data_IF_018638016801
#
_entry.id   IF_018638016801
#
_cell.length_a   1.000
_cell.length_b   1.000
_cell.length_c   1.000
_cell.angle_alpha   90.00
_cell.angle_beta   90.00
_cell.angle_gamma   90.00
#
_symmetry.space_group_name_H-M   'P 1'
#
loop_
_entity.id
_entity.type
_entity.pdbx_description
1 polymer ?
#
# COMPACT_ATOMS: atom_id res chain seq x y z
N UNK A 1 53.39 5.88 -47.61
CA UNK A 1 53.30 5.73 -46.40
C UNK A 1 51.66 6.08 -45.80
N UNK A 2 50.87 5.00 -45.84
CA UNK A 2 49.82 4.89 -45.37
C UNK A 2 49.39 5.10 -43.52
N UNK A 3 48.64 6.29 -43.37
CA UNK A 3 48.65 6.46 -42.10
C UNK A 3 47.12 5.17 -41.45
N UNK A 4 47.26 4.58 -40.99
CA UNK A 4 46.57 3.29 -40.52
C UNK A 4 46.32 4.34 -38.97
N UNK A 5 44.69 4.90 -39.44
CA UNK A 5 44.25 5.36 -37.82
C UNK A 5 43.87 4.24 -37.16
N UNK A 6 44.44 3.90 -36.15
CA UNK A 6 43.92 3.12 -35.14
C UNK A 6 42.29 3.25 -34.47
N UNK A 7 41.67 2.89 -35.01
CA UNK A 7 40.18 2.49 -34.50
C UNK A 7 40.24 2.62 -32.31
N UNK A 8 39.64 3.24 -32.14
CA UNK A 8 39.72 3.19 -30.59
C UNK A 8 38.84 2.19 -30.54
N UNK A 9 39.19 0.82 -30.14
CA UNK A 9 38.31 -0.27 -29.35
C UNK A 9 37.07 0.22 -28.47
N UNK A 10 35.80 0.94 -28.37
CA UNK A 10 35.28 1.10 -27.53
C UNK A 10 35.05 -0.53 -26.51
N UNK A 11 35.41 -0.68 -26.03
CA UNK A 11 35.37 -1.94 -24.73
C UNK A 11 34.61 -0.86 -23.24
N UNK A 12 33.46 -0.92 -23.99
CA UNK A 12 32.46 -0.27 -23.35
C UNK A 12 31.88 -1.29 -23.38
N UNK A 13 30.72 -2.27 -22.34
CA UNK A 13 29.70 -3.39 -22.76
C UNK A 13 28.57 -2.07 -22.60
N UNK A 14 28.08 -1.76 -23.81
CA UNK A 14 26.68 -1.11 -23.35
C UNK A 14 25.88 -2.22 -23.34
N UNK A 15 25.15 -1.79 -21.94
CA UNK A 15 24.42 -2.09 -21.82
C UNK A 15 22.83 -1.81 -22.05
N UNK A 16 22.22 -2.52 -22.94
CA UNK A 16 20.39 -1.71 -23.27
C UNK A 16 19.66 -1.98 -21.94
N UNK A 17 19.11 -0.69 -22.01
CA UNK A 17 17.85 -0.71 -21.15
C UNK A 17 17.22 -2.14 -20.67
N UNK A 18 16.88 -2.72 -21.61
CA UNK A 18 16.19 -4.33 -22.10
C UNK A 18 17.03 -5.62 -20.94
N UNK A 19 18.36 -5.38 -21.36
CA UNK A 19 19.62 -5.88 -21.00
C UNK A 19 19.69 -6.13 -19.20
N UNK A 20 19.26 -4.60 -18.50
CA UNK A 20 19.22 -4.22 -17.60
C UNK A 20 18.00 -4.60 -16.67
N UNK A 21 16.83 -4.58 -17.33
CA UNK A 21 15.52 -4.75 -16.49
C UNK A 21 15.36 -6.49 -16.77
N UNK A 22 15.99 -7.21 -17.84
CA UNK A 22 16.03 -8.57 -17.01
C UNK A 22 17.39 -9.39 -16.32
N UNK A 23 18.15 -7.96 -16.08
CA UNK A 23 19.28 -8.62 -14.78
C UNK A 23 18.11 -8.14 -13.57
N UNK A 24 17.79 -7.04 -13.76
CA UNK A 24 16.75 -6.63 -12.17
C UNK A 24 15.40 -7.55 -12.21
N UNK A 25 15.11 -8.08 -13.27
CA UNK A 25 14.04 -9.18 -12.73
C UNK A 25 14.53 -10.00 -12.69
N UNK A 26 15.34 -10.91 -12.64
CA UNK A 26 16.23 -12.03 -12.65
C UNK A 26 16.52 -12.15 -10.99
N UNK A 27 17.03 -11.14 -10.65
CA UNK A 27 17.66 -10.41 -9.18
C UNK A 27 16.29 -10.76 -8.34
N UNK A 28 15.01 -9.63 -8.54
CA UNK A 28 14.25 -9.85 -7.88
C UNK A 28 13.11 -11.34 -7.83
N UNK A 29 13.08 -11.98 -8.82
CA UNK A 29 12.62 -13.22 -8.57
C UNK A 29 13.79 -14.07 -7.64
N UNK A 30 14.78 -14.31 -7.96
CA UNK A 30 15.66 -15.00 -6.88
C UNK A 30 15.70 -14.84 -5.82
N UNK A 31 15.78 -12.75 -5.56
CA UNK A 31 15.33 -12.80 -3.86
C UNK A 31 13.65 -12.64 -3.41
N UNK A 32 12.72 -13.32 -3.98
CA UNK A 32 11.88 -13.70 -3.73
C UNK A 32 11.38 -15.15 -3.30
N UNK A 33 12.72 -16.19 -3.63
CA UNK A 33 12.90 -17.68 -3.12
C UNK A 33 12.87 -18.02 -1.96
N UNK A 34 13.53 -17.32 -1.38
CA UNK A 34 13.81 -17.71 0.17
C UNK A 34 12.54 -17.60 0.99
N UNK A 35 11.73 -15.87 0.62
CA UNK A 35 11.04 -15.59 1.17
C UNK A 35 9.42 -16.77 1.14
N UNK A 36 9.79 -17.05 0.16
CA UNK A 36 8.04 -17.89 -0.36
C UNK A 36 8.90 -19.25 0.09
N UNK A 37 9.96 -19.70 0.24
CA UNK A 37 10.67 -20.85 0.65
C UNK A 37 10.17 -21.31 2.47
N UNK A 38 10.02 -20.13 3.00
CA UNK A 38 10.39 -19.75 4.80
C UNK A 38 8.76 -19.81 4.74
N UNK A 39 7.49 -19.35 4.09
CA UNK A 39 6.24 -19.27 4.12
C UNK A 39 5.59 -20.74 4.42
N UNK A 40 6.11 -21.96 4.15
CA UNK A 40 5.63 -23.41 4.18
C UNK A 40 5.67 -23.68 5.81
N UNK A 41 6.61 -22.87 6.39
CA UNK A 41 6.86 -23.03 7.67
C UNK A 41 6.04 -22.43 9.03
N UNK A 42 5.34 -21.41 7.82
CA UNK A 42 4.24 -20.44 8.68
C UNK A 42 3.31 -21.22 9.01
N UNK A 43 3.04 -20.64 10.58
CA UNK A 43 1.72 -21.40 11.51
C UNK A 43 0.61 -19.90 11.63
N UNK A 44 -0.33 -20.08 12.34
CA UNK A 44 -0.72 -19.44 13.22
C UNK A 44 -0.93 -18.83 14.16
N UNK A 45 -0.72 -17.26 14.32
CA UNK A 45 -0.45 -16.71 15.97
C UNK A 45 -1.72 -15.28 16.12
N UNK A 46 -1.69 -15.59 17.49
CA UNK A 46 -2.05 -14.40 18.18
C UNK A 46 -3.68 -14.25 17.76
N UNK A 47 -4.12 -13.02 17.05
CA UNK A 47 -5.27 -12.82 16.56
C UNK A 47 -6.05 -13.65 15.26
N UNK A 48 -5.21 -14.54 14.89
CA UNK A 48 -5.75 -15.85 13.79
C UNK A 48 -6.35 -16.72 14.52
N UNK A 49 -6.03 -16.78 15.49
CA UNK A 49 -6.93 -17.81 16.65
C UNK A 49 -8.18 -17.26 16.72
N UNK A 50 -8.17 -16.05 17.50
CA UNK A 50 -9.40 -15.24 18.06
C UNK A 50 -10.67 -14.68 17.01
N UNK A 51 -9.98 -14.06 15.94
CA UNK A 51 -10.92 -13.78 14.97
C UNK A 51 -11.24 -14.70 13.81
N UNK A 52 -10.17 -15.79 13.71
CA UNK A 52 -10.51 -17.29 13.27
C UNK A 52 -11.92 -18.20 13.78
N UNK A 53 -11.69 -18.32 14.78
CA UNK A 53 -12.59 -19.07 16.00
C UNK A 53 -13.50 -19.72 15.06
N UNK A 54 -14.60 -18.77 14.99
CA UNK A 54 -16.04 -18.58 14.51
C UNK A 54 -16.63 -19.98 13.07
N UNK A 55 -15.40 -19.17 12.17
CA UNK A 55 -15.21 -19.49 10.74
C UNK A 55 -14.60 -21.03 11.07
N UNK A 56 -13.37 -21.58 12.05
CA UNK A 56 -12.50 -22.64 12.04
C UNK A 56 -13.86 -23.29 12.14
N UNK A 57 -14.66 -23.71 13.54
CA UNK A 57 -16.00 -24.16 13.89
C UNK A 57 -17.12 -24.28 13.04
N UNK A 58 -17.45 -23.46 11.97
CA UNK A 58 -18.66 -23.24 11.34
C UNK A 58 -17.61 -24.55 10.09
N UNK A 59 -16.43 -24.03 9.33
CA UNK A 59 -15.91 -25.52 8.86
C UNK A 59 -16.10 -26.66 9.11
N UNK A 60 -15.58 -27.04 10.28
CA UNK A 60 -15.06 -27.84 11.04
C UNK A 60 -16.37 -29.15 10.95
N UNK A 61 -17.69 -28.69 11.15
CA UNK A 61 -18.68 -28.57 11.45
C UNK A 61 -19.86 -29.15 10.53
N UNK A 62 -19.47 -28.00 9.34
CA UNK A 62 -20.61 -28.65 8.04
C UNK A 62 -19.96 -28.14 6.51
N UNK A 63 -18.20 -28.31 6.51
CA UNK A 63 -18.06 -28.45 5.26
C UNK A 63 -18.16 -26.89 4.05
N UNK A 64 -19.24 -25.93 4.25
CA UNK A 64 -19.74 -25.11 4.40
C UNK A 64 -19.42 -23.58 4.13
N UNK A 65 -18.99 -23.36 2.40
CA UNK A 65 -18.41 -21.96 2.32
C UNK A 65 -19.54 -21.05 3.06
N UNK A 66 -20.75 -21.29 2.52
CA UNK A 66 -21.77 -20.26 2.99
C UNK A 66 -21.84 -19.67 4.79
N UNK A 67 -21.85 -21.12 5.52
CA UNK A 67 -21.45 -21.16 6.44
C UNK A 67 -20.13 -20.17 7.22
N UNK A 68 -19.58 -20.51 7.03
CA UNK A 68 -18.01 -20.04 6.95
C UNK A 68 -18.30 -18.66 6.60
N UNK A 69 -18.77 -18.15 5.69
CA UNK A 69 -19.07 -16.62 5.17
C UNK A 69 -20.19 -15.97 6.40
N UNK A 70 -21.03 -16.43 6.64
CA UNK A 70 -22.16 -16.54 7.86
C UNK A 70 -21.59 -16.03 9.19
N UNK A 71 -20.49 -17.25 9.69
CA UNK A 71 -19.76 -16.82 10.70
C UNK A 71 -18.86 -15.74 10.91
N UNK A 72 -18.23 -15.56 9.32
CA UNK A 72 -17.48 -14.48 9.62
C UNK A 72 -17.86 -12.76 9.78
N UNK A 73 -19.40 -12.48 9.27
CA UNK A 73 -20.43 -11.82 9.15
C UNK A 73 -20.29 -11.52 11.04
N UNK A 74 -21.07 -13.09 11.29
CA UNK A 74 -20.88 -12.59 13.21
C UNK A 74 -19.72 -12.12 13.63
N UNK A 75 -18.54 -12.62 13.56
CA UNK A 75 -17.11 -12.01 13.74
C UNK A 75 -17.40 -10.75 13.99
N UNK A 76 -17.80 -10.10 12.81
CA UNK A 76 -17.82 -8.37 12.50
C UNK A 76 -18.72 -8.16 13.53
N UNK A 77 -19.84 -8.19 13.66
CA UNK A 77 -20.97 -7.98 14.44
C UNK A 77 -20.27 -8.01 16.16
N UNK A 78 -19.67 -8.94 16.13
CA UNK A 78 -19.06 -9.18 17.79
C UNK A 78 -18.23 -7.99 17.73
N UNK A 79 -17.45 -7.79 16.99
CA UNK A 79 -16.22 -7.32 17.30
C UNK A 79 -16.68 -5.18 16.98
N UNK A 80 -17.33 -5.54 15.72
CA UNK A 80 -17.66 -3.66 16.23
C UNK A 80 -18.56 -3.36 17.34
N UNK A 81 -19.23 -4.12 18.03
CA UNK A 81 -19.24 -3.51 19.76
C UNK A 81 -18.34 -3.96 20.52
N UNK A 82 -17.58 -4.65 20.56
CA UNK A 82 -16.57 -5.00 21.99
C UNK A 82 -15.26 -5.07 21.85
N UNK A 83 -14.71 -4.43 20.11
CA UNK A 83 -13.17 -4.40 20.18
C UNK A 83 -13.16 -3.59 18.75
N UNK A 84 -13.50 -3.12 17.96
CA UNK A 84 -12.85 -2.16 16.85
C UNK A 84 -14.04 -2.34 15.82
N UNK A 85 -14.27 -1.00 14.95
CA UNK A 85 -14.91 -1.10 14.42
C UNK A 85 -14.41 -1.06 12.42
N UNK A 86 -13.12 -1.90 12.74
CA UNK A 86 -12.44 -1.95 11.16
C UNK A 86 -13.51 -3.32 10.66
N UNK A 87 -14.38 -3.03 9.93
CA UNK A 87 -15.01 -4.09 9.44
C UNK A 87 -14.83 -5.47 8.56
N UNK A 88 -14.30 -4.28 7.59
CA UNK A 88 -13.60 -5.11 6.47
C UNK A 88 -12.48 -6.13 6.85
N UNK A 89 -11.88 -5.56 7.42
CA UNK A 89 -10.17 -5.59 7.98
C UNK A 89 -10.92 -6.91 9.11
N UNK A 90 -11.57 -7.00 9.79
CA UNK A 90 -12.24 -7.99 10.77
C UNK A 90 -13.12 -9.21 9.72
N UNK A 91 -13.57 -8.87 8.42
CA UNK A 91 -14.39 -9.81 7.65
C UNK A 91 -12.90 -10.54 7.52
N UNK A 92 -11.99 -10.16 7.00
CA UNK A 92 -10.56 -11.03 6.23
C UNK A 92 -9.84 -11.87 7.32
N UNK A 93 -10.07 -11.32 8.62
CA UNK A 93 -9.12 -12.10 9.29
C UNK A 93 -9.75 -13.39 9.84
N UNK A 94 -11.34 -13.27 9.49
CA UNK A 94 -12.09 -14.09 10.05
C UNK A 94 -11.52 -15.49 9.09
N UNK A 95 -11.36 -14.88 7.52
CA UNK A 95 -10.77 -16.05 6.39
C UNK A 95 -9.73 -16.70 6.13
N UNK A 96 -8.77 -16.25 7.15
CA UNK A 96 -7.82 -17.05 7.28
C UNK A 96 -7.31 -18.28 6.62
N UNK A 97 -6.27 -18.55 5.65
CA UNK A 97 -6.27 -19.48 5.47
C UNK A 97 -6.55 -21.03 6.07
N UNK A 98 -6.19 -21.17 7.50
CA UNK A 98 -6.14 -22.22 7.77
C UNK A 98 -6.90 -22.53 9.33
N UNK A 99 -7.83 -21.74 8.76
CA UNK A 99 -9.45 -22.16 9.12
C UNK A 99 -10.27 -23.91 8.23
N UNK A 100 -9.22 -23.55 6.98
CA UNK A 100 -9.50 -24.47 6.38
C UNK A 100 -8.75 -25.98 6.54
N UNK A 101 -7.54 -25.41 6.91
CA UNK A 101 -6.03 -26.66 6.98
C UNK A 101 -5.24 -25.79 7.16
N UNK A 102 -4.33 -26.43 8.38
CA UNK A 102 -3.38 -25.60 8.98
C UNK A 102 -2.01 -25.37 7.66
N UNK A 103 -1.86 -26.77 6.98
CA UNK A 103 -1.16 -26.79 5.83
C UNK A 103 -0.97 -25.76 5.19
N UNK A 104 -2.05 -25.09 4.68
CA UNK A 104 -2.27 -23.69 3.81
C UNK A 104 -1.98 -22.61 4.26
N UNK A 105 -1.79 -22.38 5.42
CA UNK A 105 -1.24 -20.95 5.87
C UNK A 105 0.04 -20.43 5.23
N UNK A 106 0.42 -21.10 4.58
CA UNK A 106 1.50 -20.36 3.35
C UNK A 106 0.96 -19.59 2.29
N UNK A 107 -0.53 -19.73 2.04
CA UNK A 107 -0.88 -18.79 1.19
C UNK A 107 -0.88 -17.44 1.68
N UNK A 108 -0.86 -17.26 3.09
CA UNK A 108 -1.12 -15.81 4.00
C UNK A 108 0.09 -15.26 3.21
N UNK A 109 1.46 -15.07 2.73
CA UNK A 109 2.72 -14.78 2.34
C UNK A 109 2.24 -14.45 1.06
N UNK A 110 1.78 -15.65 0.15
CA UNK A 110 1.82 -15.57 -1.60
C UNK A 110 0.48 -14.51 -1.67
N UNK A 111 -0.79 -14.39 -0.81
CA UNK A 111 -1.71 -13.34 -0.75
C UNK A 111 -1.11 -12.05 -0.96
N UNK A 112 -0.65 -11.82 0.33
CA UNK A 112 0.22 -10.80 0.41
C UNK A 112 1.21 -10.31 -0.03
N UNK A 113 2.17 -10.81 -0.66
CA UNK A 113 3.29 -10.33 -1.70
C UNK A 113 2.56 -10.26 -2.79
N UNK A 114 1.89 -11.06 -3.49
CA UNK A 114 1.46 -10.79 -4.61
C UNK A 114 0.46 -9.74 -5.26
N UNK A 115 -0.43 -9.37 -3.89
CA UNK A 115 -1.30 -8.18 -4.06
C UNK A 115 -0.35 -7.02 -4.11
N UNK A 116 0.65 -7.03 -3.56
CA UNK A 116 1.48 -5.97 -3.05
C UNK A 116 2.41 -5.43 -4.30
N UNK A 117 2.90 -6.78 -5.14
CA UNK A 117 3.99 -6.74 -5.97
C UNK A 117 2.89 -5.66 -7.43
N UNK A 118 1.57 -7.20 -7.55
CA UNK A 118 0.82 -6.75 -8.52
C UNK A 118 0.53 -4.90 -8.55
N UNK A 119 -0.39 -4.63 -7.20
CA UNK A 119 -1.12 -3.30 -6.93
C UNK A 119 0.61 -2.35 -7.53
N UNK A 120 1.65 -2.55 -6.82
CA UNK A 120 2.55 -1.82 -6.85
C UNK A 120 3.07 -1.54 -8.28
N UNK A 121 3.31 -2.51 -9.04
CA UNK A 121 3.29 -2.46 -10.89
C UNK A 121 2.68 -1.94 -11.24
N UNK A 122 1.34 -2.03 -11.48
CA UNK A 122 -0.01 -1.61 -11.88
C UNK A 122 0.16 -0.03 -11.78
N UNK A 123 0.12 0.62 -9.90
CA UNK A 123 0.07 2.05 -10.01
C UNK A 123 1.52 2.87 -10.82
N UNK A 124 2.43 2.46 -10.82
CA UNK A 124 3.84 2.76 -11.04
C UNK A 124 3.53 2.32 -12.72
N UNK A 125 2.97 1.56 -13.33
CA UNK A 125 2.61 1.62 -14.75
C UNK A 125 1.54 3.01 -14.73
N UNK A 126 0.53 3.47 -14.24
CA UNK A 126 -0.19 4.79 -14.63
C UNK A 126 0.27 5.78 -14.73
N UNK A 127 1.47 5.62 -12.72
CA UNK A 127 2.45 7.04 -13.25
C UNK A 127 3.35 7.11 -14.36
N UNK A 128 3.79 6.37 -14.54
CA UNK A 128 5.25 6.43 -15.40
C UNK A 128 5.06 6.18 -16.76
N UNK A 129 3.95 5.47 -17.20
CA UNK A 129 3.32 4.99 -18.91
C UNK A 129 2.35 6.01 -18.97
N UNK A 130 1.51 6.20 -18.23
CA UNK A 130 0.53 6.94 -18.80
C UNK A 130 0.71 8.20 -18.74
N UNK A 131 1.63 9.04 -17.28
CA UNK A 131 1.92 10.16 -17.36
C UNK A 131 3.07 10.41 -17.48
N UNK A 132 4.15 10.03 -17.77
CA UNK A 132 5.47 10.46 -17.46
C UNK A 132 5.67 9.75 -18.95
N UNK A 133 4.93 8.93 -20.01
CA UNK A 133 5.47 8.30 -21.02
C UNK A 133 6.54 8.09 -21.00
N UNK A 134 7.30 7.04 -20.16
CA UNK A 134 8.16 5.99 -19.69
C UNK A 134 8.10 5.15 -20.96
N UNK A 135 9.25 4.71 -21.55
CA UNK A 135 9.12 3.31 -22.48
C UNK A 135 9.09 2.22 -21.22
N UNK A 136 8.68 1.00 -22.07
CA UNK A 136 7.94 -0.53 -20.71
C UNK A 136 9.77 -0.96 -20.17
N UNK A 137 11.36 -0.27 -21.06
CA UNK A 137 12.02 -0.96 -19.85
C UNK A 137 12.51 -0.03 -18.56
N UNK A 138 12.27 1.61 -18.92
CA UNK A 138 12.41 2.39 -17.78
C UNK A 138 11.32 1.74 -16.51
N UNK A 139 10.33 1.55 -16.98
CA UNK A 139 9.32 1.35 -15.83
C UNK A 139 9.51 0.18 -15.57
N UNK A 140 9.60 -1.04 -15.98
CA UNK A 140 10.17 -2.09 -15.50
C UNK A 140 11.28 -1.88 -14.24
N UNK A 141 12.07 -1.32 -14.87
CA UNK A 141 13.70 -1.24 -13.80
C UNK A 141 13.04 -0.49 -12.71
N UNK A 142 12.54 0.59 -12.76
CA UNK A 142 12.00 1.38 -11.58
C UNK A 142 11.08 0.74 -10.68
N UNK A 143 10.00 -0.08 -11.51
CA UNK A 143 9.07 -0.57 -10.59
C UNK A 143 9.39 -1.47 -9.64
N UNK A 144 10.96 -2.25 -10.44
CA UNK A 144 11.35 -3.71 -9.64
C UNK A 144 12.03 -3.00 -8.73
N UNK A 145 13.15 -2.13 -9.43
CA UNK A 145 13.47 -1.40 -8.04
C UNK A 145 13.29 -1.23 -6.69
N UNK A 146 11.80 -0.33 -7.03
CA UNK A 146 11.42 0.14 -5.96
C UNK A 146 11.04 -1.35 -5.17
N UNK A 147 9.97 -1.72 -5.71
CA UNK A 147 9.44 -3.77 -4.93
C UNK A 147 11.14 -4.19 -3.95
N UNK A 148 12.22 -4.59 -4.61
CA UNK A 148 13.17 -4.89 -3.94
C UNK A 148 13.46 -4.19 -2.87
N UNK A 149 12.95 -2.73 -2.88
CA UNK A 149 13.28 -1.99 -2.10
C UNK A 149 12.21 -2.62 -0.36
N UNK A 150 11.28 -2.54 -0.98
CA UNK A 150 10.24 -2.14 -0.02
C UNK A 150 10.40 -3.50 0.23
N UNK A 151 10.39 -4.75 -0.24
CA UNK A 151 10.40 -5.89 0.26
C UNK A 151 11.22 -6.63 1.27
N UNK A 152 12.80 -6.38 0.05
CA UNK A 152 13.67 -6.87 1.04
C UNK A 152 14.56 -6.27 2.27
N UNK A 153 13.96 -4.94 2.09
CA UNK A 153 14.22 -4.47 3.14
C UNK A 153 13.07 -3.87 4.27
N UNK A 154 12.01 -4.39 4.15
CA UNK A 154 10.96 -4.27 5.09
C UNK A 154 11.31 -4.10 6.72
N UNK A 155 10.91 -3.23 7.56
CA UNK A 155 11.52 -2.89 8.64
C UNK A 155 11.13 -4.13 9.66
N UNK A 156 10.00 -5.01 9.39
CA UNK A 156 9.82 -6.26 9.84
C UNK A 156 9.33 -7.22 8.99
N UNK A 157 9.64 -7.83 8.34
CA UNK A 157 9.06 -8.91 7.06
C UNK A 157 8.63 -9.71 8.23
N UNK A 158 8.38 -10.58 9.45
CA UNK A 158 7.63 -11.70 10.24
C UNK A 158 6.15 -11.02 10.03
N UNK A 159 6.25 -9.83 10.40
CA UNK A 159 4.53 -9.10 10.12
C UNK A 159 4.07 -8.79 9.46
N UNK A 160 5.00 -8.35 8.36
CA UNK A 160 4.49 -8.45 6.71
C UNK A 160 3.80 -9.01 6.18
N UNK A 161 4.65 -10.24 5.93
CA UNK A 161 4.55 -11.06 4.86
C UNK A 161 4.38 -12.37 5.24
N UNK A 162 4.53 -13.06 6.89
CA UNK A 162 4.29 -14.20 7.57
C UNK A 162 3.25 -14.27 8.02
N UNK A 163 2.86 -13.11 8.70
CA UNK A 163 1.77 -13.12 9.59
C UNK A 163 0.19 -12.89 8.93
N UNK A 164 -0.96 -13.66 9.25
CA UNK A 164 -1.80 -12.97 8.19
C UNK A 164 -2.67 -12.18 8.48
N UNK A 165 -3.08 -11.85 9.38
CA UNK A 165 -4.19 -10.56 10.43
C UNK A 165 -2.85 -8.99 9.90
N UNK A 166 -1.73 -9.78 10.73
CA UNK A 166 -0.60 -8.32 10.14
C UNK A 166 -0.60 -7.94 8.73
N UNK A 167 -0.61 -8.44 8.11
CA UNK A 167 0.03 -8.43 6.55
C UNK A 167 -1.41 -8.23 5.73
N UNK A 168 -2.46 -8.39 5.88
CA UNK A 168 -3.78 -8.46 5.57
C UNK A 168 -4.28 -6.96 6.05
N UNK A 169 -4.36 -7.00 7.44
CA UNK A 169 -4.32 -5.53 8.19
C UNK A 169 -3.98 -4.36 7.75
N UNK A 170 -2.86 -4.25 7.28
CA UNK A 170 -1.86 -3.02 6.74
C UNK A 170 -1.05 -3.24 4.82
N UNK A 171 -0.37 -4.17 4.41
CA UNK A 171 0.35 -4.40 3.41
C UNK A 171 -0.91 -4.55 2.55
N UNK A 172 -1.93 -5.50 2.51
CA UNK A 172 -2.85 -5.71 1.69
C UNK A 172 -4.27 -4.40 1.44
N UNK A 173 -4.49 -3.88 2.12
CA UNK A 173 -4.89 -2.33 2.03
C UNK A 173 -4.14 -1.22 1.80
N UNK A 174 -3.03 -1.36 2.30
CA UNK A 174 -2.15 -0.52 1.16
C UNK A 174 -1.74 -1.19 -0.17
N UNK A 175 -1.77 -2.09 -0.52
CA UNK A 175 -1.90 -2.85 -2.22
C UNK A 175 -3.38 -2.41 -2.86
N UNK A 176 -4.77 -2.40 -1.80
CA UNK A 176 -5.97 -1.44 -2.24
C UNK A 176 -5.64 0.21 -2.71
N UNK A 177 -5.21 0.38 -1.78
CA UNK A 177 -4.98 2.04 -1.64
C UNK A 177 -4.12 2.07 -2.43
N UNK A 178 -2.89 1.56 -3.18
CA UNK A 178 -2.00 1.56 -4.52
C UNK A 178 -3.42 1.59 -5.85
N UNK A 179 -3.77 0.68 -5.36
CA UNK A 179 -5.10 0.27 -7.60
C UNK A 179 -6.27 1.35 -7.08
N UNK A 180 -6.41 1.27 -6.01
CA UNK A 180 -7.84 2.51 -5.99
C UNK A 180 -6.92 3.91 -6.68
N UNK A 181 -5.68 3.98 -6.04
CA UNK A 181 -5.10 5.32 -6.85
C UNK A 181 -4.32 5.42 -8.52
N UNK A 182 -4.13 4.13 -8.53
CA UNK A 182 -3.65 4.00 -10.29
C UNK A 182 -5.36 4.13 -10.53
N UNK A 183 -6.38 3.38 -10.59
CA UNK A 183 -7.55 3.44 -11.35
C UNK A 183 -7.97 5.17 -11.72
N UNK A 184 -8.49 5.61 -10.06
CA UNK A 184 -8.60 7.01 -10.18
C UNK A 184 -8.09 7.74 -11.19
N UNK A 185 -6.53 7.71 -11.66
CA UNK A 185 -5.61 8.32 -12.36
C UNK A 185 -5.43 7.58 -14.11
N UNK A 186 -6.20 6.72 -13.97
CA UNK A 186 -6.67 5.84 -15.19
C UNK A 186 -7.30 6.04 -15.78
N UNK A 187 -8.52 6.57 -15.29
CA UNK A 187 -9.86 6.86 -15.79
C UNK A 187 -10.03 7.98 -16.91
N UNK A 188 -9.29 8.76 -17.24
CA UNK A 188 -9.14 9.76 -17.99
C UNK A 188 -8.75 9.04 -19.52
N UNK A 189 -8.30 7.82 -19.46
CA UNK A 189 -7.75 7.19 -20.63
C UNK A 189 -8.60 6.29 -21.73
N UNK A 190 -9.66 6.17 -19.94
CA UNK A 190 -10.82 5.28 -20.86
C UNK A 190 -11.33 5.94 -21.84
N UNK A 191 -11.80 5.13 -23.64
CA UNK A 191 -12.42 6.00 -23.83
C UNK A 191 -14.28 5.43 -23.95
N UNK A 192 -14.21 4.33 -23.56
CA UNK A 192 -15.54 3.51 -23.78
C UNK A 192 -16.47 3.97 -22.30
N UNK A 193 -17.37 4.63 -22.70
CA UNK A 193 -18.38 4.72 -21.33
C UNK A 193 -18.67 3.85 -20.58
N UNK A 194 -19.03 2.74 -21.22
CA UNK A 194 -18.83 0.88 -20.48
C UNK A 194 -17.91 0.73 -19.53
N UNK A 195 -17.26 1.08 -19.75
CA UNK A 195 -15.70 0.69 -19.11
C UNK A 195 -15.28 1.81 -17.59
N UNK A 196 -15.76 3.36 -18.46
CA UNK A 196 -15.79 4.26 -17.30
C UNK A 196 -16.86 3.73 -16.32
N UNK A 197 -17.78 3.24 -16.67
CA UNK A 197 -18.97 2.83 -15.73
C UNK A 197 -18.26 1.63 -14.64
N UNK A 198 -18.18 0.71 -15.20
CA UNK A 198 -17.57 -0.50 -14.32
C UNK A 198 -16.48 0.19 -13.91
N UNK A 199 -15.20 0.30 -13.97
CA UNK A 199 -14.33 1.14 -13.25
C UNK A 199 -14.96 2.33 -12.05
N UNK A 200 -15.89 2.80 -12.35
CA UNK A 200 -16.30 3.82 -11.37
C UNK A 200 -17.02 2.67 -10.55
N UNK A 201 -18.13 1.81 -10.63
CA UNK A 201 -18.49 1.12 -9.60
C UNK A 201 -17.87 0.26 -9.00
N UNK A 202 -16.10 -0.28 -9.60
CA UNK A 202 -15.44 -0.79 -8.61
C UNK A 202 -14.51 0.20 -7.44
N UNK A 203 -14.11 1.66 -8.31
CA UNK A 203 -13.32 2.74 -7.35
C UNK A 203 -14.27 2.59 -5.91
N UNK A 204 -15.91 3.15 -6.47
CA UNK A 204 -16.78 3.21 -5.18
C UNK A 204 -16.70 1.71 -4.53
N UNK A 205 -16.68 0.65 -4.92
CA UNK A 205 -16.61 -0.57 -4.11
C UNK A 205 -14.96 -0.06 -3.03
N UNK A 206 -13.93 -0.36 -3.90
CA UNK A 206 -12.79 -0.49 -3.18
C UNK A 206 -12.90 1.03 -2.03
N UNK A 207 -13.55 1.91 -2.00
CA UNK A 207 -13.52 2.88 -1.25
C UNK A 207 -14.37 3.10 0.09
N UNK A 208 -15.44 2.20 0.30
CA UNK A 208 -15.94 1.43 1.06
C UNK A 208 -15.20 0.50 1.48
N UNK A 209 -14.28 0.02 0.64
CA UNK A 209 -13.69 -1.32 1.54
C UNK A 209 -12.59 -1.20 1.91
N UNK A 210 -11.63 -0.31 1.83
CA UNK A 210 -10.80 0.16 2.43
C UNK A 210 -11.17 0.80 3.07
N UNK A 211 -12.16 1.53 3.39
CA UNK A 211 -12.47 2.28 4.54
C UNK A 211 -12.51 1.71 5.73
N UNK A 212 -13.33 0.84 5.61
CA UNK A 212 -13.73 -0.35 6.74
C UNK A 212 -11.95 -1.31 7.01
N UNK A 213 -10.98 -1.07 6.46
CA UNK A 213 -10.17 -1.36 6.45
C UNK A 213 -9.17 -1.41 8.27
N UNK A 214 -7.80 -0.73 8.00
CA UNK A 214 -7.17 -0.07 9.43
C UNK A 214 -7.00 1.66 8.84
N UNK A 215 -7.02 2.42 9.90
CA UNK A 215 -7.49 4.01 10.16
C UNK A 215 -6.46 4.50 9.32
N UNK A 216 -5.02 4.30 9.15
CA UNK A 216 -4.22 4.64 8.51
C UNK A 216 -4.18 4.93 6.85
N UNK A 217 -4.36 3.52 6.36
CA UNK A 217 -4.49 3.47 5.14
C UNK A 217 -6.05 4.04 4.29
N UNK A 218 -6.63 3.94 5.39
CA UNK A 218 -8.62 4.87 4.79
C UNK A 218 -7.46 6.40 5.15
N UNK A 219 -7.43 7.05 6.58
CA UNK A 219 -6.81 8.32 6.39
C UNK A 219 -6.46 8.39 5.37
N UNK A 220 -5.36 8.14 4.74
CA UNK A 220 -4.44 8.23 3.33
C UNK A 220 -4.92 7.80 2.41
N UNK A 221 -5.75 7.51 2.11
CA UNK A 221 -7.12 7.47 1.08
C UNK A 221 -8.15 8.62 1.05
N UNK A 222 -8.38 8.70 2.17
CA UNK A 222 -8.94 10.39 2.20
C UNK A 222 -8.29 11.53 1.83
N UNK A 223 -6.82 11.70 2.08
CA UNK A 223 -6.20 12.86 1.73
C UNK A 223 -5.62 12.77 0.62
N UNK A 224 -5.35 11.69 0.40
CA UNK A 224 -5.19 11.75 -1.49
C UNK A 224 -6.26 11.60 -2.38
N UNK A 225 -7.83 11.16 -2.28
CA UNK A 225 -8.64 11.56 -2.42
C UNK A 225 -9.05 13.15 -2.58
N UNK A 226 -8.63 13.69 -1.52
CA UNK A 226 -9.05 15.20 -1.17
C UNK A 226 -8.32 16.06 -2.27
N UNK A 227 -6.85 15.67 -2.53
CA UNK A 227 -6.27 16.16 -3.46
C UNK A 227 -6.43 16.30 -4.76
N UNK A 228 -7.13 15.07 -5.02
CA UNK A 228 -7.43 14.50 -6.71
C UNK A 228 -8.86 15.34 -6.78
N UNK A 229 -9.30 15.47 -6.08
CA UNK A 229 -10.73 16.18 -5.72
C UNK A 229 -10.17 17.46 -6.09
N UNK A 230 -8.93 17.99 -5.68
CA UNK A 230 -9.09 20.04 -5.88
C UNK A 230 -8.14 19.86 -7.35
N UNK A 231 -7.50 19.14 -7.10
CA UNK A 231 -6.72 18.69 -8.72
C UNK A 231 -7.67 19.19 -9.64
N UNK A 232 -8.48 17.82 -9.57
CA UNK A 232 -9.61 17.88 -11.10
C UNK A 232 -10.91 18.99 -10.82
N UNK A 233 -10.57 19.05 -9.72
CA UNK A 233 -11.66 20.68 -9.62
C UNK A 233 -10.97 21.88 -10.91
N UNK A 234 -9.79 21.83 -10.39
CA UNK A 234 -8.93 23.16 -10.93
C UNK A 234 -8.54 22.64 -12.20
N UNK A 235 -8.41 21.89 -12.17
CA UNK A 235 -7.86 21.23 -13.82
C UNK A 235 -9.25 21.22 -15.16
N UNK A 236 -10.47 21.37 -14.51
CA UNK A 236 -12.20 20.86 -15.18
C UNK A 236 -11.93 19.59 -15.72
N UNK A 237 -11.02 18.74 -15.47
CA UNK A 237 -11.10 17.49 -16.39
C UNK A 237 -12.20 16.42 -15.79
N UNK A 238 -12.46 15.51 -16.96
CA UNK A 238 -13.57 14.86 -17.06
C UNK A 238 -13.75 13.92 -15.81
N UNK A 239 -14.73 13.03 -15.73
CA UNK A 239 -15.13 12.31 -14.39
C UNK A 239 -14.95 12.67 -12.80
N UNK A 240 -14.30 13.66 -12.91
CA UNK A 240 -14.10 14.50 -11.56
C UNK A 240 -15.71 14.00 -10.44
N UNK A 241 -16.44 13.96 -11.13
CA UNK A 241 -18.00 13.61 -10.44
C UNK A 241 -17.71 11.74 -9.45
N UNK A 242 -16.29 11.18 -10.21
CA UNK A 242 -15.85 9.74 -9.57
C UNK A 242 -14.98 9.82 -8.97
N UNK A 243 -14.36 10.84 -8.53
CA UNK A 243 -13.59 10.93 -7.50
C UNK A 243 -14.15 11.74 -6.40
N UNK A 244 -15.39 12.21 -6.59
CA UNK A 244 -16.16 13.19 -5.46
C UNK A 244 -17.03 12.05 -4.51
N UNK A 245 -17.50 10.83 -5.65
CA UNK A 245 -17.92 10.00 -4.79
C UNK A 245 -17.32 9.34 -4.30
N UNK A 246 -15.70 8.96 -4.94
CA UNK A 246 -15.06 8.46 -4.27
C UNK A 246 -14.35 8.51 -3.01
N UNK A 247 -14.10 9.80 -3.15
CA UNK A 247 -14.18 10.63 -1.35
C UNK A 247 -14.99 10.73 -0.17
N UNK A 248 -16.18 10.98 -0.79
CA UNK A 248 -17.62 10.61 -0.17
C UNK A 248 -17.73 9.47 0.90
N UNK A 249 -17.78 8.36 -0.36
CA UNK A 249 -17.38 7.16 0.22
C UNK A 249 -16.60 6.59 1.28
N UNK A 250 -15.36 7.03 1.04
CA UNK A 250 -14.15 6.13 1.89
C UNK A 250 -14.28 7.68 3.00
N UNK A 251 -15.18 8.53 3.35
CA UNK A 251 -15.32 9.35 4.76
C UNK A 251 -16.81 8.63 4.62
N UNK A 252 -17.72 8.28 4.42
CA UNK A 252 -18.53 7.30 4.87
C UNK A 252 -18.20 6.26 5.60
N UNK A 253 -17.36 5.41 5.39
CA UNK A 253 -17.06 4.33 5.64
C UNK A 253 -16.34 4.40 6.70
N UNK A 254 -14.92 5.93 6.97
CA UNK A 254 -14.45 6.02 7.97
C UNK A 254 -14.94 5.98 9.22
N UNK A 255 -16.19 6.83 8.74
CA UNK A 255 -17.02 7.62 9.98
C UNK A 255 -17.68 6.36 10.65
N UNK A 256 -18.03 5.14 10.06
CA UNK A 256 -19.39 4.31 10.32
C UNK A 256 -17.93 3.14 11.07
N UNK A 257 -16.72 3.40 10.13
CA UNK A 257 -15.31 2.52 11.33
C UNK A 257 -15.24 3.36 12.69
N UNK A 258 -15.44 4.65 12.32
CA UNK A 258 -14.82 5.58 13.62
C UNK A 258 -16.31 5.34 14.84
N UNK A 259 -17.07 5.66 14.27
CA UNK A 259 -18.08 5.74 15.54
C UNK A 259 -18.24 4.60 15.98
N UNK A 260 -18.14 3.10 15.95
CA UNK A 260 -18.24 1.42 16.31
C UNK A 260 -17.77 1.53 17.70
N UNK A 261 -18.74 1.58 18.68
CA UNK A 261 -18.79 1.31 20.07
C UNK A 261 -17.10 0.55 20.53
N UNK A 262 -17.50 -0.23 20.05
CA UNK A 262 -15.79 -1.22 19.96
C UNK A 262 -14.74 -0.61 20.50
N UNK A 263 -14.59 0.73 19.52
CA UNK A 263 -13.21 1.64 19.24
C UNK A 263 -13.29 1.85 21.00
N UNK A 264 -14.26 2.51 21.61
CA UNK A 264 -14.15 2.98 22.93
C UNK A 264 -13.80 2.15 23.82
N UNK A 265 -14.20 1.14 23.66
CA UNK A 265 -14.10 -0.53 24.90
C UNK A 265 -12.71 -0.77 24.81
N UNK A 266 -11.96 -0.71 23.53
CA UNK A 266 -10.83 -1.24 22.91
C UNK A 266 -9.56 0.19 23.73
N UNK A 267 -9.98 1.07 23.49
CA UNK A 267 -9.83 2.68 24.08
C UNK A 267 -9.32 2.86 25.27
N UNK A 268 -10.73 2.16 26.42
CA UNK A 268 -10.72 1.62 27.88
C UNK A 268 -9.73 0.69 28.06
N UNK A 269 -9.27 0.16 27.65
CA UNK A 269 -8.18 -1.59 27.74
C UNK A 269 -7.05 -1.02 27.43
N UNK A 270 -6.55 0.03 26.13
CA UNK A 270 -5.47 0.79 26.18
C UNK A 270 -4.81 1.32 27.34
N UNK A 271 -5.91 2.24 27.48
CA UNK A 271 -6.17 3.47 29.09
C UNK A 271 -5.38 2.29 30.77
N UNK A 272 -6.42 1.15 30.77
CA UNK A 272 -6.24 0.46 31.38
C UNK A 272 -4.41 -0.45 31.66
N UNK A 273 -4.33 -0.33 30.04
CA UNK A 273 -2.55 -0.85 29.98
C UNK A 273 -1.77 0.32 30.10
N UNK A 274 -2.05 1.55 30.71
CA UNK A 274 -0.85 2.40 30.70
C UNK A 274 -1.07 3.05 29.56
N UNK A 275 -1.58 3.09 28.18
CA UNK A 275 -1.59 3.40 26.80
C UNK A 275 -2.51 4.57 26.70
N UNK A 276 -1.88 5.78 26.91
CA UNK A 276 -3.26 7.28 26.83
C UNK A 276 -3.31 7.39 24.95
N UNK A 277 -4.26 8.47 24.75
CA UNK A 277 -4.45 8.75 23.88
C UNK A 277 -3.92 10.14 23.76
N UNK A 278 -3.43 10.44 22.61
CA UNK A 278 -3.10 11.86 22.62
C UNK A 278 -3.83 13.04 21.81
N UNK A 279 -3.42 14.31 21.95
CA UNK A 279 -4.52 15.45 21.55
C UNK A 279 -4.42 15.88 20.58
N UNK A 280 -5.42 16.19 19.63
CA UNK A 280 -5.56 16.22 18.50
C UNK A 280 -4.36 17.44 17.50
N UNK A 281 -3.95 18.15 18.90
CA UNK A 281 -3.14 19.50 18.08
C UNK A 281 -1.71 18.33 18.11
N UNK A 282 -1.15 17.81 19.16
CA UNK A 282 -0.11 17.23 19.69
C UNK A 282 0.14 16.18 18.99
N UNK A 283 -0.80 15.38 18.27
CA UNK A 283 -1.03 14.21 16.90
C UNK A 283 -0.75 14.92 16.14
N UNK A 284 -1.19 16.05 15.54
CA UNK A 284 -0.30 16.26 14.30
C UNK A 284 1.20 16.93 14.29
N UNK A 285 1.41 17.71 15.38
CA UNK A 285 2.91 18.08 15.58
C UNK A 285 3.53 16.82 15.25
N UNK A 286 3.40 16.02 16.28
CA UNK A 286 4.15 14.61 16.45
C UNK A 286 3.98 13.84 15.14
N UNK A 287 3.11 13.56 13.87
CA UNK A 287 2.83 13.05 12.68
C UNK A 287 4.26 13.30 11.95
N UNK A 288 4.20 15.15 12.17
CA UNK A 288 5.50 15.78 11.49
C UNK A 288 6.60 15.20 11.68
N UNK A 289 6.99 15.63 12.92
CA UNK A 289 8.11 15.58 14.04
C UNK A 289 8.57 14.33 13.16
N UNK A 290 8.03 12.94 13.67
CA UNK A 290 8.46 11.36 13.60
C UNK A 290 8.56 11.31 12.09
N UNK A 291 7.57 11.52 11.17
CA UNK A 291 7.57 11.31 9.39
C UNK A 291 8.85 12.17 9.88
N UNK A 292 9.85 13.07 9.96
CA UNK A 292 11.00 13.90 9.17
C UNK A 292 12.02 12.58 10.29
N UNK A 293 12.28 12.10 11.23
CA UNK A 293 13.05 11.27 11.69
C UNK A 293 13.03 10.42 11.37
N UNK A 294 11.92 9.64 10.64
CA UNK A 294 11.71 8.15 9.45
C UNK A 294 12.11 8.60 8.63
N UNK A 295 12.02 9.59 8.06
CA UNK A 295 12.95 9.90 6.41
C UNK A 295 14.35 10.15 6.95
N UNK A 296 14.93 10.75 8.20
CA UNK A 296 16.22 10.90 8.16
C UNK A 296 16.94 9.49 8.62
N UNK A 297 16.46 8.87 8.90
CA UNK A 297 16.85 7.51 9.32
C UNK A 297 16.82 6.34 7.86
N UNK A 298 15.41 6.70 7.29
CA UNK A 298 15.64 5.74 6.36
C UNK A 298 16.33 6.18 4.56
N UNK A 299 16.53 7.55 4.54
CA UNK A 299 18.08 8.23 4.05
C UNK A 299 19.26 7.91 4.27
N UNK A 300 19.76 6.66 3.99
CA UNK A 300 20.80 6.16 4.22
C UNK A 300 21.94 6.01 2.43
N UNK A 301 22.24 5.97 2.63
CA UNK A 301 24.03 6.04 1.65
C UNK A 301 23.75 5.33 0.40
N UNK A 302 23.21 4.01 0.97
CA UNK A 302 22.56 2.80 -0.24
C UNK A 302 21.42 3.20 -0.94
N UNK A 303 20.45 3.65 -0.14
CA UNK A 303 19.32 4.20 -0.79
C UNK A 303 19.47 5.86 -1.23
N UNK A 304 20.36 6.13 -1.17
CA UNK A 304 20.78 7.61 -1.90
C UNK A 304 21.68 7.18 -3.45
N UNK A 305 22.39 6.21 -3.23
CA UNK A 305 22.97 6.16 -4.44
C UNK A 305 22.25 5.55 -5.64
N UNK A 306 20.86 4.81 -5.52
CA UNK A 306 19.84 3.95 -6.25
C UNK A 306 19.63 4.79 -6.95
N UNK A 307 18.57 6.45 -5.96
CA UNK A 307 18.14 7.47 -6.36
C UNK A 307 19.05 8.12 -7.53
N UNK A 308 20.64 8.36 -7.33
CA UNK A 308 21.05 8.55 -7.72
C UNK A 308 21.21 7.68 -9.19
N UNK A 309 21.34 6.60 -9.51
CA UNK A 309 21.88 5.75 -10.58
C UNK A 309 19.95 5.23 -11.19
N UNK A 310 19.03 5.82 -10.77
CA UNK A 310 17.59 6.24 -11.21
C UNK A 310 17.16 7.80 -12.25
N UNK A 311 18.23 8.44 -11.37
CA UNK A 311 17.77 9.48 -12.11
C UNK A 311 18.08 9.94 -13.40
N UNK A 312 19.15 9.40 -14.10
CA UNK A 312 19.48 9.26 -15.23
C UNK A 312 18.05 8.90 -16.52
N UNK A 313 17.43 7.89 -15.66
CA UNK A 313 16.71 6.97 -16.44
C UNK A 313 15.15 8.20 -16.57
N UNK A 314 15.43 8.75 -15.22
CA UNK A 314 13.91 9.52 -15.39
C UNK A 314 14.08 10.81 -16.01
N UNK A 315 15.63 11.56 -16.14
CA UNK A 315 15.68 12.82 -16.84
C UNK A 315 15.56 12.54 -18.34
N UNK A 316 15.64 11.55 -18.99
CA UNK A 316 15.65 11.17 -20.32
C UNK A 316 14.39 11.36 -20.95
N UNK A 317 12.84 10.74 -19.72
CA UNK A 317 11.68 10.78 -20.19
C UNK A 317 10.87 11.96 -19.81
N UNK A 318 11.39 12.58 -19.04
CA UNK A 318 10.88 13.79 -18.35
C UNK A 318 10.58 14.40 -18.90
N UNK A 319 11.66 14.41 -20.71
CA UNK A 319 11.77 15.65 -21.97
C UNK A 319 10.42 15.13 -22.51
N UNK A 320 9.59 14.02 -22.70
CA UNK A 320 9.17 13.37 -23.01
C UNK A 320 7.15 13.35 -22.42
N UNK A 321 7.52 13.77 -21.16
CA UNK A 321 6.46 14.39 -20.38
C UNK A 321 5.57 15.89 -20.58
N UNK A 322 4.09 15.35 -20.99
CA UNK A 322 3.45 16.91 -21.21
C UNK A 322 3.26 17.74 -19.82
N UNK A 323 3.56 17.08 -18.75
CA UNK A 323 2.79 17.53 -17.71
C UNK A 323 4.18 18.83 -17.05
N UNK A 324 3.58 19.91 -17.09
CA UNK A 324 4.77 20.96 -16.38
C UNK A 324 4.60 20.52 -14.88
N UNK A 325 5.96 20.52 -13.83
CA UNK A 325 5.97 20.73 -12.81
C UNK A 325 5.98 22.51 -12.30
N UNK A 326 5.41 23.19 -12.41
CA UNK A 326 5.09 24.18 -12.36
C UNK A 326 5.64 24.75 -11.05
N UNK A 327 5.25 23.57 -10.34
CA UNK A 327 5.29 24.24 -8.32
C UNK A 327 5.77 22.43 -8.32
N UNK A 328 7.39 22.81 -8.42
CA UNK A 328 7.89 21.29 -7.35
C UNK A 328 7.69 20.96 -6.08
N UNK A 329 8.05 22.09 -5.20
CA UNK A 329 7.98 22.43 -4.30
C UNK A 329 7.13 22.39 -3.50
N UNK A 330 5.27 22.92 -4.33
CA UNK A 330 4.48 21.86 -3.42
C UNK A 330 4.26 20.71 -3.62
N UNK A 331 4.62 19.56 -4.31
CA UNK A 331 4.79 18.20 -4.66
C UNK A 331 5.75 17.82 -3.72
N UNK A 332 6.63 18.21 -3.33
CA UNK A 332 7.49 17.88 -1.90
C UNK A 332 7.16 18.02 -0.62
N UNK A 333 5.68 19.20 -0.37
CA UNK A 333 5.39 19.33 0.75
C UNK A 333 3.81 18.69 0.68
N UNK A 334 3.76 18.62 -0.07
CA UNK A 334 2.50 17.39 -0.75
C UNK A 334 2.81 15.97 -0.47
N UNK A 335 3.82 15.62 -0.61
CA UNK A 335 4.15 14.54 -0.40
C UNK A 335 4.68 14.26 1.01
N UNK A 336 5.41 15.31 1.94
CA UNK A 336 5.61 15.13 3.20
C UNK A 336 4.32 15.40 4.00
N UNK A 337 3.30 16.19 3.41
CA UNK A 337 1.96 15.63 4.67
C UNK A 337 1.46 14.64 4.09
N UNK A 338 1.28 13.86 2.79
CA UNK A 338 0.67 12.66 2.90
C UNK A 338 1.55 11.22 3.52
N UNK A 339 2.93 11.83 3.42
CA UNK A 339 3.73 10.97 4.37
C UNK A 339 3.49 10.88 6.10
N UNK A 340 2.88 12.11 6.18
CA UNK A 340 3.07 12.22 7.64
C UNK A 340 1.55 12.07 8.46
N UNK A 341 0.71 11.90 7.33
CA UNK A 341 -0.81 11.75 7.84
C UNK A 341 -0.71 10.42 8.20
N UNK A 342 0.05 8.95 7.45
CA UNK A 342 -0.19 8.29 7.88
C UNK A 342 -0.08 7.80 9.22
N UNK A 343 1.07 8.28 9.88
CA UNK A 343 0.99 8.70 11.54
C UNK A 343 0.29 8.99 12.22
N UNK A 344 -0.76 9.86 11.99
CA UNK A 344 -1.42 10.18 12.95
C UNK A 344 -2.39 9.22 13.26
N UNK A 345 -3.29 8.02 13.19
CA UNK A 345 -4.13 7.05 13.68
C UNK A 345 -3.43 6.66 15.03
N UNK A 346 -1.80 5.99 14.62
CA UNK A 346 -1.87 5.36 16.21
C UNK A 346 -1.38 6.14 16.85
N UNK A 347 -0.24 7.27 16.80
CA UNK A 347 -0.08 8.64 17.64
C UNK A 347 -1.34 9.31 18.31
N UNK A 348 -2.79 9.67 17.29
CA UNK A 348 -3.79 9.76 18.10
C UNK A 348 -4.37 9.01 19.68
N UNK A 349 -4.34 7.19 18.52
CA UNK A 349 -4.69 6.34 19.41
C UNK A 349 -3.84 5.95 20.79
N UNK A 350 -2.45 5.79 20.76
CA UNK A 350 -1.64 5.51 21.33
C UNK A 350 -0.44 5.94 21.57
N UNK A 351 0.21 7.24 21.05
CA UNK A 351 1.10 7.99 21.43
C UNK A 351 2.54 7.79 21.14
N UNK A 352 2.48 6.62 20.22
CA UNK A 352 3.57 6.35 19.42
C UNK A 352 3.64 5.95 18.08
N UNK A 353 4.36 5.61 16.80
CA UNK A 353 4.21 5.76 15.55
C UNK A 353 3.25 4.01 14.85
N UNK A 354 3.27 3.56 16.06
CA UNK A 354 2.46 2.47 15.95
C UNK A 354 3.42 1.19 16.03
N UNK A 355 2.59 -0.08 15.53
CA UNK A 355 3.62 -1.53 15.48
C UNK A 355 4.83 -1.52 14.24
N UNK A 356 5.52 -2.10 14.16
CA UNK A 356 6.11 -3.07 13.48
C UNK A 356 6.05 -3.30 11.72
N UNK A 357 4.66 -3.91 11.95
CA UNK A 357 3.85 -4.36 10.83
C UNK A 357 2.98 -2.74 10.01
N UNK A 358 2.70 -1.68 10.74
CA UNK A 358 2.51 -0.24 10.57
C UNK A 358 3.54 0.08 10.01
N UNK A 359 4.61 0.68 10.52
CA UNK A 359 6.28 1.08 10.50
C UNK A 359 6.80 0.11 8.54
N UNK A 360 5.95 -0.77 8.33
CA UNK A 360 6.22 -1.42 6.90
C UNK A 360 5.68 -0.21 5.72
N UNK A 361 4.02 -0.04 6.20
CA UNK A 361 3.74 0.77 4.95
C UNK A 361 3.97 2.36 4.71
N UNK A 362 4.25 2.40 6.05
CA UNK A 362 5.26 3.77 6.24
C UNK A 362 6.66 3.51 5.23
N UNK A 363 6.97 2.97 5.33
CA UNK A 363 8.79 2.67 4.99
C UNK A 363 8.34 2.55 3.37
N UNK A 364 7.06 1.36 2.91
CA UNK A 364 7.02 1.81 1.70
C UNK A 364 6.48 2.93 0.69
N UNK A 365 5.74 3.77 1.52
CA UNK A 365 5.64 4.75 1.05
C UNK A 365 6.09 6.19 0.57
N UNK A 366 7.12 6.10 1.74
CA UNK A 366 8.45 6.58 1.92
C UNK A 366 9.15 6.83 0.44
N UNK A 367 9.43 5.07 0.40
CA UNK A 367 10.12 4.76 -0.69
C UNK A 367 9.55 4.98 -2.51
N UNK A 368 8.04 5.34 -2.09
CA UNK A 368 7.38 5.42 -3.27
C UNK A 368 7.53 7.29 -3.35
N UNK A 369 7.37 7.72 -2.34
CA UNK A 369 7.08 9.43 -2.56
C UNK A 369 8.49 9.56 -2.86
N UNK A 370 9.60 9.08 -2.75
CA UNK A 370 11.34 9.77 -2.76
C UNK A 370 11.62 9.58 -4.40
#
# INVERSE_FOLDING_TARGET
>A
MTNQTLTKQDIGIKFSKKSIAKIILAIFIISLIPLIAVSFFNRQSADDFQYGNLTAHAWRETGSLYQVLLAALRQVESSYVIWQGTFTAIFLFALQPAIFSEHLYFLTTIIILFSFIGSTIYFLYVVFVHYIKADRWTWIIISLTCLFFCIQYAPSASDAFYWFNGGIYYIFFYSLFLILNGMVLDIPFYKSKKTVTFYTLVICFLSLFISGGNFTSALVACVTMLGFCILYFINKTNHRQVIYLSLFLLLLGLIISAIAPGNAVRSQALIAGGTYPTSFIKTIIDSFAHALRLIMEWTNVFFLSILILLTPLMWVNTKRCNFSFKYPVLVVIGSYCLFSAQLAPPLFAMSYIGESRQVNIYYFMYILLA
#
